data_IF_743819038936
#
_entry.id   IF_743819038936
#
_cell.length_a   1.000
_cell.length_b   1.000
_cell.length_c   1.000
_cell.angle_alpha   90.00
_cell.angle_beta   90.00
_cell.angle_gamma   90.00
#
_symmetry.space_group_name_H-M   'P 1'
#
loop_
_entity.id
_entity.type
_entity.pdbx_description
1 polymer ?
#
# COMPACT_ATOMS: atom_id res chain seq x y z
N UNK A 1 3.68 1.28 27.02
CA UNK A 1 3.99 2.10 26.30
C UNK A 1 4.83 2.06 25.48
N UNK A 2 5.37 0.49 25.19
CA UNK A 2 7.00 1.20 24.88
C UNK A 2 6.79 0.33 23.07
N UNK A 3 5.53 0.10 23.04
CA UNK A 3 5.71 -0.23 21.29
C UNK A 3 5.08 0.45 20.37
N UNK A 4 5.44 2.20 20.52
CA UNK A 4 5.18 3.06 19.69
C UNK A 4 6.39 3.77 18.83
N UNK A 5 7.60 3.40 19.04
CA UNK A 5 8.68 3.32 18.13
C UNK A 5 8.92 2.36 17.09
N UNK A 6 7.82 0.91 17.16
CA UNK A 6 8.35 -0.07 16.67
C UNK A 6 7.05 -0.13 15.44
N UNK A 7 6.12 0.52 15.95
CA UNK A 7 4.78 1.17 14.77
C UNK A 7 4.87 2.15 14.51
N UNK A 8 5.82 3.30 14.41
CA UNK A 8 6.03 4.08 13.69
C UNK A 8 6.51 4.08 12.42
N UNK A 9 7.77 2.96 12.82
CA UNK A 9 8.50 2.34 12.03
C UNK A 9 8.35 1.48 10.90
N UNK A 10 7.03 0.96 11.72
CA UNK A 10 6.25 -0.28 10.47
C UNK A 10 5.38 0.62 9.74
N UNK A 11 4.81 1.76 10.14
CA UNK A 11 3.77 2.84 9.49
C UNK A 11 4.78 3.15 8.18
N UNK A 12 5.91 3.66 9.01
CA UNK A 12 6.76 4.31 7.63
C UNK A 12 7.51 3.35 6.49
N UNK A 13 7.75 1.93 6.83
CA UNK A 13 8.03 1.35 6.41
C UNK A 13 6.88 0.62 5.24
N UNK A 14 5.21 0.65 5.77
CA UNK A 14 4.38 0.38 4.95
C UNK A 14 3.92 1.32 3.76
N UNK A 15 4.85 2.82 4.11
CA UNK A 15 4.74 3.67 3.46
C UNK A 15 5.38 3.78 2.23
N UNK A 16 6.76 3.10 2.52
CA UNK A 16 7.55 2.96 1.16
C UNK A 16 7.31 1.91 0.56
N UNK A 17 6.88 0.79 1.22
CA UNK A 17 6.00 -0.66 0.61
C UNK A 17 4.83 -0.11 -0.41
N UNK A 18 4.14 1.22 -0.46
CA UNK A 18 2.74 1.80 -0.89
C UNK A 18 3.31 2.34 -2.11
N UNK A 19 4.81 3.14 -2.16
CA UNK A 19 5.11 3.06 -3.20
C UNK A 19 6.05 2.06 -4.25
N UNK A 20 5.99 1.50 -3.93
CA UNK A 20 7.11 0.58 -4.36
C UNK A 20 6.02 -0.93 -4.99
N UNK A 21 5.04 -0.86 -4.04
CA UNK A 21 3.74 -1.41 -4.84
C UNK A 21 3.01 -0.57 -6.25
N UNK A 22 2.70 0.21 -6.00
CA UNK A 22 2.33 1.57 -7.06
C UNK A 22 3.05 1.46 -8.27
N UNK A 23 4.12 1.84 -8.37
CA UNK A 23 5.39 1.49 -9.27
C UNK A 23 5.59 0.00 -10.09
N UNK A 24 5.45 -0.91 -9.19
CA UNK A 24 5.76 -2.56 -9.71
C UNK A 24 4.41 -2.56 -10.09
N UNK A 25 3.37 -2.49 -9.69
CA UNK A 25 2.21 -2.95 -10.06
C UNK A 25 1.74 -2.56 -11.66
N UNK A 26 2.09 -0.69 -11.75
CA UNK A 26 1.88 -0.29 -12.78
C UNK A 26 2.83 -0.45 -14.03
N UNK A 27 4.00 -1.03 -13.53
CA UNK A 27 5.43 -1.66 -14.59
C UNK A 27 4.41 -3.16 -14.81
N UNK A 28 4.30 -3.97 -14.04
CA UNK A 28 3.99 -5.14 -14.36
C UNK A 28 2.44 -5.17 -15.24
N UNK A 29 1.88 -4.51 -15.20
CA UNK A 29 0.52 -4.14 -15.78
C UNK A 29 0.70 -3.58 -17.18
N UNK A 30 1.95 -3.39 -17.76
CA UNK A 30 2.34 -2.58 -18.68
C UNK A 30 2.85 -4.22 -19.36
N UNK A 31 3.42 -4.54 -18.64
CA UNK A 31 4.75 -6.12 -19.06
C UNK A 31 3.20 -7.27 -19.39
N UNK A 32 2.07 -7.38 -18.77
CA UNK A 32 1.49 -8.06 -19.20
C UNK A 32 0.19 -7.37 -20.28
N UNK A 33 0.66 -6.30 -21.00
CA UNK A 33 0.30 -5.96 -22.09
C UNK A 33 -1.18 -4.81 -22.04
N UNK A 34 -1.47 -4.40 -20.66
CA UNK A 34 -2.44 -4.01 -20.48
C UNK A 34 -2.06 -2.44 -20.54
N UNK A 35 -1.49 -2.35 -21.60
CA UNK A 35 -1.17 -1.06 -21.93
C UNK A 35 -1.45 -0.33 -23.39
N UNK A 36 -3.17 -0.96 -23.64
CA UNK A 36 -3.46 -0.60 -25.16
C UNK A 36 -4.63 0.29 -24.70
N UNK A 37 -5.13 1.12 -25.41
CA UNK A 37 -7.01 1.38 -25.59
C UNK A 37 -7.78 0.56 -25.15
N UNK A 38 -8.70 0.56 -24.20
CA UNK A 38 -9.08 0.97 -23.24
C UNK A 38 -8.54 1.65 -22.01
N UNK A 39 -7.58 0.41 -22.21
CA UNK A 39 -6.66 -0.27 -19.96
C UNK A 39 -5.95 0.88 -19.82
N UNK A 40 -5.29 1.67 -20.48
CA UNK A 40 -4.68 2.68 -19.75
C UNK A 40 -5.30 3.56 -19.07
N UNK A 41 -6.55 3.78 -19.11
CA UNK A 41 -6.67 4.88 -18.42
C UNK A 41 -7.16 4.70 -16.77
N UNK A 42 -7.54 3.21 -16.67
CA UNK A 42 -7.87 2.57 -15.10
C UNK A 42 -6.92 2.26 -14.46
N UNK A 43 -5.33 1.42 -15.28
CA UNK A 43 -4.48 1.43 -14.86
C UNK A 43 -3.98 1.97 -13.64
N UNK A 44 -3.39 3.12 -14.02
CA UNK A 44 -3.00 3.72 -12.59
C UNK A 44 -3.93 3.49 -11.17
N UNK A 45 -5.48 3.89 -11.73
CA UNK A 45 -6.14 3.63 -10.75
C UNK A 45 -6.18 2.30 -9.99
N UNK A 46 -6.07 1.67 -10.40
CA UNK A 46 -5.43 -0.13 -10.00
C UNK A 46 -4.40 -0.30 -9.60
N UNK A 47 -3.37 0.50 -9.93
CA UNK A 47 -1.78 -0.06 -9.47
C UNK A 47 -2.20 1.32 -7.87
N UNK A 48 -2.98 2.17 -7.66
CA UNK A 48 -2.92 3.02 -6.68
C UNK A 48 -3.87 2.16 -5.61
N UNK A 49 -5.39 1.84 -5.88
CA UNK A 49 -5.96 0.90 -5.37
C UNK A 49 -5.27 -0.11 -4.60
N UNK A 50 -4.50 -0.93 -5.50
CA UNK A 50 -3.86 -2.45 -4.48
C UNK A 50 -2.79 -1.95 -3.83
N UNK A 51 -1.90 -0.49 -4.06
CA UNK A 51 -1.31 0.02 -3.39
C UNK A 51 -1.77 0.75 -1.56
N UNK A 52 -2.88 1.20 -2.09
CA UNK A 52 -3.50 1.56 -1.06
C UNK A 52 -4.34 0.89 -0.13
N UNK A 53 -5.24 -0.17 -0.82
CA UNK A 53 -5.41 -1.09 0.09
C UNK A 53 -4.89 -2.18 0.70
N UNK A 54 -3.28 -2.47 0.11
CA UNK A 54 -2.85 -3.16 1.23
C UNK A 54 -2.10 -2.68 2.30
N UNK A 55 -1.05 -1.74 2.18
CA UNK A 55 -0.44 -0.77 2.90
C UNK A 55 -1.12 0.04 3.71
N UNK A 56 -2.52 -0.01 3.92
CA UNK A 56 -3.35 0.65 4.74
C UNK A 56 -4.17 -0.16 5.03
N UNK A 57 -4.42 -1.36 4.65
CA UNK A 57 -4.98 -2.38 5.87
C UNK A 57 -3.98 -3.31 6.56
N UNK A 58 -2.57 -2.91 6.53
CA UNK A 58 -1.77 -3.03 7.07
C UNK A 58 -1.29 -2.27 8.18
N UNK A 59 -1.16 -1.07 7.78
CA UNK A 59 -1.04 0.69 8.85
C UNK A 59 -2.60 0.07 9.88
N UNK A 60 -3.60 0.16 9.44
CA UNK A 60 -4.75 -0.29 10.41
C UNK A 60 -4.35 -0.88 11.56
N UNK A 61 -3.57 -2.29 11.58
CA UNK A 61 -3.21 -2.80 12.91
C UNK A 61 -2.49 -2.19 14.00
N UNK A 62 -1.34 -1.52 13.49
CA UNK A 62 -1.07 -0.91 14.95
C UNK A 62 -0.99 0.33 14.93
N UNK A 63 -2.21 1.20 14.01
CA UNK A 63 -3.00 1.85 15.05
C UNK A 63 -3.52 1.92 15.62
N UNK A 64 -4.31 0.53 15.49
CA UNK A 64 -5.30 -0.07 16.57
C UNK A 64 -5.06 -0.70 17.62
N UNK A 65 -3.46 -1.02 17.68
CA UNK A 65 -2.61 -1.55 18.95
C UNK A 65 -2.21 0.03 19.51
N UNK A 66 -2.31 1.15 18.79
CA UNK A 66 -1.42 1.99 19.39
C UNK A 66 -3.30 3.31 19.98
N UNK A 67 -4.26 2.78 19.37
CA UNK A 67 -5.21 3.00 19.51
C UNK A 67 -6.16 2.54 21.30
N UNK A 68 -5.04 1.49 21.51
CA UNK A 68 -5.96 0.37 22.70
C UNK A 68 -7.15 -0.43 22.19
N UNK A 69 -7.47 -0.16 21.04
CA UNK A 69 -8.54 -1.22 20.51
C UNK A 69 -8.44 -2.95 20.63
N UNK A 70 -6.89 -3.08 20.20
CA UNK A 70 -6.19 -4.69 20.45
C UNK A 70 -5.04 -4.32 21.64
N UNK A 71 -4.58 -5.55 22.40
CA UNK A 71 -3.89 -5.98 23.61
C UNK A 71 -2.76 -7.20 23.07
#
# INVERSE_FOLDING_TARGET
LRVWPVAAAYIAAMVVLALHLYHGTWSALQTLGLNRPPTGRWRRGAAAAIAVLIAGGYISIPVAVLAGMLH
#
